data_IF_470870567742
#
_entry.id   IF_470870567742
#
_cell.length_a   1.000
_cell.length_b   1.000
_cell.length_c   1.000
_cell.angle_alpha   90.00
_cell.angle_beta   90.00
_cell.angle_gamma   90.00
#
_symmetry.space_group_name_H-M   'P 1'
#
loop_
_entity.id
_entity.type
_entity.pdbx_description
1 polymer ?
#
# COMPACT_ATOMS: atom_id res chain seq x y z
N UNK A 1 -17.73 8.20 -0.71
CA UNK A 1 -16.82 8.74 -1.01
C UNK A 1 -15.41 8.03 -1.12
N UNK A 2 -14.95 8.16 -2.12
CA UNK A 2 -13.77 6.88 -2.35
C UNK A 2 -12.89 7.45 -2.35
N UNK A 3 -11.31 7.30 -2.14
CA UNK A 3 -10.05 7.75 -2.24
C UNK A 3 -9.69 7.51 -4.06
N UNK A 4 -8.81 8.23 -4.48
CA UNK A 4 -8.93 8.65 -5.80
C UNK A 4 -7.15 8.19 -6.02
N UNK A 5 -6.71 7.64 -7.08
CA UNK A 5 -5.40 7.13 -7.35
C UNK A 5 -4.79 7.47 -8.70
N UNK A 6 -3.55 8.11 -8.95
CA UNK A 6 -2.92 8.05 -10.08
C UNK A 6 -2.84 7.17 -11.08
N UNK A 7 -3.00 7.86 -13.01
CA UNK A 7 -2.51 6.90 -13.29
C UNK A 7 -1.26 5.74 -12.98
N UNK A 8 -0.32 6.13 -12.94
CA UNK A 8 1.19 5.33 -12.43
C UNK A 8 0.26 3.97 -11.73
N UNK A 9 -0.37 4.35 -10.62
CA UNK A 9 -1.44 4.02 -9.06
C UNK A 9 -2.04 2.28 -10.23
N UNK A 10 -2.55 3.13 -11.17
CA UNK A 10 -3.89 2.77 -11.80
C UNK A 10 -2.71 1.50 -12.24
N UNK A 11 -2.03 1.87 -13.06
CA UNK A 11 -1.45 1.04 -14.06
C UNK A 11 -0.55 -0.18 -13.05
N UNK A 12 0.24 -0.29 -12.20
CA UNK A 12 0.46 -1.23 -11.28
C UNK A 12 -0.41 -1.78 -10.73
N UNK A 13 -1.45 -1.18 -10.43
CA UNK A 13 -2.33 -2.27 -9.97
C UNK A 13 -3.12 -3.09 -11.06
N UNK A 14 -3.02 -2.63 -12.09
CA UNK A 14 -3.69 -4.03 -13.02
C UNK A 14 -2.97 -4.65 -13.49
N UNK A 15 -1.19 -4.39 -13.68
CA UNK A 15 -0.39 -5.38 -14.21
C UNK A 15 -0.03 -6.24 -13.03
N UNK A 16 0.23 -5.72 -12.35
CA UNK A 16 0.31 -6.75 -11.05
C UNK A 16 -1.24 -7.53 -10.21
N UNK A 17 -1.72 -7.02 -10.62
CA UNK A 17 -3.37 -7.68 -10.24
C UNK A 17 -3.69 -7.28 -9.15
N UNK A 18 -3.24 -6.16 -8.66
CA UNK A 18 -3.07 -5.84 -7.05
C UNK A 18 -4.58 -4.30 -6.44
N UNK A 19 -5.31 -4.47 -6.96
CA UNK A 19 -6.45 -3.98 -6.61
C UNK A 19 -7.04 -3.83 -5.31
N UNK A 20 -6.26 -5.40 -4.47
CA UNK A 20 -7.23 -5.66 -3.77
C UNK A 20 -6.11 -4.62 -2.36
N UNK A 21 -4.51 -4.63 -2.75
CA UNK A 21 -3.95 -3.47 -1.85
C UNK A 21 -4.61 -2.29 -1.83
N UNK A 22 -5.29 -1.24 -2.80
CA UNK A 22 -5.87 -0.10 -3.11
C UNK A 22 -7.02 -0.50 -1.64
N UNK A 23 -7.98 -1.32 -2.14
CA UNK A 23 -9.45 -1.82 -1.02
C UNK A 23 -8.63 -1.65 0.39
N UNK A 24 -7.14 -2.21 0.88
CA UNK A 24 -6.99 -2.32 1.86
C UNK A 24 -6.15 -1.09 2.43
N UNK A 25 -5.95 -0.21 1.45
CA UNK A 25 -5.97 1.43 1.64
C UNK A 25 -6.77 2.09 2.10
N UNK A 26 -7.85 1.65 1.33
CA UNK A 26 -9.43 2.32 1.60
C UNK A 26 -9.84 2.08 2.86
N UNK A 27 -9.59 0.71 3.03
CA UNK A 27 -10.75 0.27 4.29
C UNK A 27 -9.92 0.79 5.64
N UNK A 28 -9.18 1.58 5.92
CA UNK A 28 -8.43 2.10 6.76
C UNK A 28 -9.03 3.62 6.90
N UNK A 29 -9.96 4.30 6.36
CA UNK A 29 -10.24 5.55 6.80
C UNK A 29 -9.50 6.31 7.71
N UNK A 30 -8.48 6.40 7.94
CA UNK A 30 -7.25 7.36 8.83
C UNK A 30 -7.89 8.86 8.22
N UNK A 31 -7.18 9.29 9.23
CA UNK A 31 -7.19 10.95 8.83
C UNK A 31 -5.98 11.77 8.73
N UNK A 32 -5.08 10.45 8.98
CA UNK A 32 -3.47 11.43 8.80
C UNK A 32 -3.51 11.98 7.68
N UNK A 33 -2.89 13.27 6.93
CA UNK A 33 -2.79 14.03 5.73
C UNK A 33 -1.59 13.72 5.01
N UNK A 34 -1.02 12.68 5.88
CA UNK A 34 0.19 11.83 4.83
C UNK A 34 0.15 10.48 5.44
N UNK A 35 0.84 9.61 4.60
CA UNK A 35 0.54 8.11 4.50
C UNK A 35 1.63 7.35 3.73
N UNK A 36 2.47 6.51 4.73
CA UNK A 36 3.26 5.65 3.58
C UNK A 36 3.10 4.22 3.75
N UNK A 37 2.02 3.52 3.06
CA UNK A 37 2.41 2.17 2.67
C UNK A 37 2.76 1.59 2.27
N UNK A 38 3.15 0.68 2.65
CA UNK A 38 4.38 -0.49 2.66
C UNK A 38 3.95 -1.96 2.55
N UNK A 39 3.96 -2.57 1.18
CA UNK A 39 3.52 -4.01 1.08
C UNK A 39 5.07 -4.49 0.85
N UNK A 40 5.11 -5.45 2.05
CA UNK A 40 6.44 -6.70 1.82
C UNK A 40 6.13 -7.88 1.62
N UNK A 41 6.61 -8.66 0.57
CA UNK A 41 6.77 -9.91 0.22
C UNK A 41 7.59 -10.80 0.60
N UNK A 42 7.24 -11.89 1.47
CA UNK A 42 8.55 -12.62 1.40
C UNK A 42 7.62 -13.83 1.37
N UNK A 43 7.85 -14.65 -0.15
CA UNK A 43 7.64 -15.90 -0.51
C UNK A 43 8.19 -17.31 0.19
N UNK A 44 8.84 -16.91 0.75
CA UNK A 44 8.76 -18.47 1.86
C UNK A 44 8.87 -18.65 3.39
N UNK A 45 7.97 -16.84 3.82
CA UNK A 45 7.38 -17.31 4.74
C UNK A 45 5.81 -17.06 5.57
N UNK A 46 5.32 -17.10 6.19
CA UNK A 46 4.21 -17.21 6.87
C UNK A 46 3.81 -16.60 7.99
N UNK A 47 2.76 -15.03 7.94
CA UNK A 47 2.24 -14.90 6.72
C UNK A 47 3.16 -14.68 5.28
N UNK A 48 2.82 -14.32 4.24
CA UNK A 48 3.67 -14.33 2.81
C UNK A 48 3.65 -13.26 2.58
N UNK A 49 2.86 -12.08 3.19
CA UNK A 49 3.14 -10.82 2.72
C UNK A 49 2.82 -9.84 3.71
N UNK A 50 3.07 -8.41 4.35
CA UNK A 50 2.26 -7.53 5.30
C UNK A 50 2.53 -6.41 5.02
N UNK A 51 1.29 -5.64 5.06
CA UNK A 51 0.72 -4.57 4.94
C UNK A 51 1.37 -3.75 5.81
N UNK A 52 2.10 -2.13 5.81
CA UNK A 52 2.35 -1.73 6.73
C UNK A 52 2.11 0.01 6.81
N UNK A 53 1.38 0.71 7.51
CA UNK A 53 1.17 2.24 7.10
C UNK A 53 1.80 2.91 8.07
N UNK A 54 2.77 4.20 7.78
CA UNK A 54 3.55 5.05 8.87
C UNK A 54 3.20 6.64 8.00
N UNK A 55 3.01 7.38 8.97
CA UNK A 55 3.16 8.61 8.85
C UNK A 55 3.93 9.54 8.48
N UNK A 56 5.15 8.94 8.35
CA UNK A 56 6.77 9.11 7.77
C UNK A 56 7.49 8.45 7.76
N UNK A 57 8.69 8.36 6.99
CA UNK A 57 10.26 7.86 7.62
C UNK A 57 10.28 7.65 8.54
N UNK A 58 10.44 6.76 9.82
CA UNK A 58 10.92 6.48 10.56
C UNK A 58 10.09 6.73 11.47
N UNK A 59 8.93 6.82 11.55
CA UNK A 59 7.26 7.53 12.49
C UNK A 59 7.35 5.66 12.89
N UNK A 60 6.63 5.40 14.21
CA UNK A 60 6.24 4.20 14.39
C UNK A 60 5.05 3.57 13.34
N UNK A 61 5.13 2.28 13.14
CA UNK A 61 3.98 2.01 12.32
C UNK A 61 2.44 1.72 13.21
N UNK A 62 1.47 2.45 12.17
CA UNK A 62 0.07 2.74 12.78
C UNK A 62 -0.93 1.29 12.18
N UNK A 63 -0.75 1.28 11.45
CA UNK A 63 -1.53 -0.52 10.71
C UNK A 63 -0.68 -1.01 10.13
N UNK A 64 -0.88 -2.47 10.69
CA UNK A 64 -0.31 -3.56 10.03
C UNK A 64 -1.58 -4.93 9.53
N UNK A 65 -1.33 -5.22 8.74
CA UNK A 65 -2.41 -6.52 8.46
C UNK A 65 -1.57 -7.58 7.57
N UNK A 66 -1.36 -8.45 7.72
CA UNK A 66 -0.90 -9.53 7.47
C UNK A 66 -1.65 -10.55 6.18
N UNK A 67 -0.84 -10.75 5.10
CA UNK A 67 -1.31 -11.64 4.03
C UNK A 67 -0.83 -12.79 3.83
N UNK A 68 -1.77 -13.84 3.74
CA UNK A 68 -1.47 -14.96 4.12
C UNK A 68 -0.93 -15.57 2.54
N UNK A 69 -1.49 -15.01 1.80
CA UNK A 69 -0.88 -15.81 0.31
C UNK A 69 -1.09 -14.38 -0.67
N UNK A 70 -0.07 -14.20 -1.86
CA UNK A 70 -0.41 -13.24 -2.49
C UNK A 70 0.56 -14.10 -3.88
N UNK A 71 0.04 -12.99 -4.83
CA UNK A 71 1.02 -13.39 -6.18
C UNK A 71 1.95 -12.12 -6.64
N UNK A 72 1.58 -11.28 -5.95
CA UNK A 72 2.35 -9.90 -6.24
C UNK A 72 4.11 -10.11 -6.83
N UNK A 73 4.34 -9.33 -7.76
CA UNK A 73 5.54 -9.76 -8.93
C UNK A 73 6.55 -8.98 -8.02
N UNK A 74 6.55 -8.24 -7.01
CA UNK A 74 7.69 -7.67 -6.32
C UNK A 74 8.08 -7.97 -4.85
N UNK A 75 8.94 -7.58 -4.47
CA UNK A 75 9.48 -8.19 -3.13
C UNK A 75 8.90 -7.17 -2.33
N UNK A 76 8.80 -5.78 -2.51
CA UNK A 76 8.09 -4.36 -2.40
C UNK A 76 7.73 -3.47 -3.22
N UNK A 77 6.82 -2.88 -2.06
CA UNK A 77 5.85 -1.59 -3.18
C UNK A 77 5.67 -0.94 -2.22
N UNK A 78 6.10 0.83 -2.30
CA UNK A 78 5.80 1.78 -1.15
C UNK A 78 4.83 2.94 -2.21
N UNK A 79 3.37 2.84 -1.39
CA UNK A 79 2.67 3.73 -2.00
C UNK A 79 2.64 5.27 -1.14
N UNK A 80 2.38 6.28 -1.09
CA UNK A 80 1.69 7.37 -0.61
C UNK A 80 0.58 7.49 -0.73
N UNK A 81 0.06 8.33 0.42
CA UNK A 81 -1.78 8.65 0.45
C UNK A 81 -1.43 9.80 1.06
N UNK A 82 -1.69 10.94 0.04
CA UNK A 82 -1.37 12.26 0.76
C UNK A 82 -2.94 13.36 -0.01
N UNK A 83 -3.69 13.31 0.86
CA UNK A 83 -5.44 14.16 0.51
C UNK A 83 -6.29 13.58 -0.17
N UNK A 84 -6.13 12.50 -0.04
CA UNK A 84 -7.10 10.95 -0.41
C UNK A 84 -6.69 10.67 -1.28
N UNK A 85 -5.60 11.13 -1.94
CA UNK A 85 -4.79 10.55 -3.62
C UNK A 85 -3.62 9.71 -3.37
N UNK A 86 -3.55 8.45 -3.68
CA UNK A 86 -2.43 7.10 -3.50
C UNK A 86 -1.79 7.49 -4.70
N UNK A 87 -0.28 7.83 -4.62
CA UNK A 87 0.58 7.72 -5.62
C UNK A 87 2.07 6.79 -5.65
N UNK A 88 2.17 6.74 -6.01
CA UNK A 88 3.75 6.20 -6.28
C UNK A 88 4.62 7.31 -5.76
N UNK A 89 5.93 6.57 -4.94
CA UNK A 89 6.76 7.51 -4.71
C UNK A 89 7.68 8.39 -5.72
N UNK A 90 7.65 7.91 -6.84
CA UNK A 90 8.35 8.81 -8.58
C UNK A 90 7.40 9.36 -8.60
N UNK A 91 5.88 10.12 -8.02
CA UNK A 91 5.10 10.89 -9.03
C UNK A 91 4.61 11.94 -7.53
N UNK A 92 5.44 11.64 -6.64
CA UNK A 92 5.19 12.82 -5.44
C UNK A 92 6.13 13.97 -5.60
#
# INVERSE_FOLDING_TARGET
MGLHYTDGVKYMAEVAGAYWLLDIIASYRRREPFQIWTLKVNRESEPMAVVTMREDTGEPVKVRQEIPYTDFPLDEIKLYLIDGVILLPSEY
#
